data_IF_077476569843
#
_entry.id   IF_077476569843
#
_cell.length_a   1.000
_cell.length_b   1.000
_cell.length_c   1.000
_cell.angle_alpha   90.00
_cell.angle_beta   90.00
_cell.angle_gamma   90.00
#
_symmetry.space_group_name_H-M   'P 1'
#
loop_
_entity.id
_entity.type
_entity.pdbx_description
1 polymer ?
#
# COMPACT_ATOMS: atom_id res chain seq x y z
N UNK A 1 32.72 7.23 -29.96
CA UNK A 1 31.74 6.63 -29.33
C UNK A 1 31.24 6.61 -27.90
N UNK A 2 30.04 7.18 -27.75
CA UNK A 2 29.22 7.56 -26.54
C UNK A 2 29.10 6.29 -25.55
N UNK A 3 29.58 6.33 -24.75
CA UNK A 3 29.19 5.15 -23.29
C UNK A 3 27.86 6.29 -22.80
N UNK A 4 26.90 5.36 -22.94
CA UNK A 4 25.54 5.92 -22.08
C UNK A 4 25.75 5.13 -20.47
N UNK A 5 25.76 6.13 -19.54
CA UNK A 5 25.75 5.79 -18.32
C UNK A 5 24.74 5.00 -17.88
N UNK A 6 25.24 3.69 -17.04
CA UNK A 6 24.54 2.33 -16.76
C UNK A 6 23.42 3.31 -15.74
N UNK A 7 22.69 3.04 -16.16
CA UNK A 7 21.03 3.79 -15.40
C UNK A 7 21.57 2.86 -14.11
N UNK A 8 21.80 3.19 -13.19
CA UNK A 8 21.95 3.07 -11.74
C UNK A 8 20.25 2.24 -11.44
N UNK A 9 20.32 0.43 -11.15
CA UNK A 9 19.02 0.18 -10.93
C UNK A 9 18.35 0.77 -9.65
N UNK A 10 17.70 1.59 -9.69
CA UNK A 10 16.71 2.34 -8.49
C UNK A 10 16.66 1.08 -7.27
N UNK A 11 16.40 0.99 -6.54
CA UNK A 11 16.01 -0.06 -5.80
C UNK A 11 14.58 -0.66 -6.10
N UNK A 12 14.46 -1.42 -6.45
CA UNK A 12 12.85 -2.44 -6.52
C UNK A 12 12.23 -2.36 -5.16
N UNK A 13 11.74 -1.02 -4.47
CA UNK A 13 11.17 -0.74 -3.71
C UNK A 13 9.75 -2.17 -3.37
N UNK A 14 10.15 -2.63 -3.05
CA UNK A 14 9.40 -3.95 -2.60
C UNK A 14 7.53 -3.53 -1.98
N UNK A 15 7.13 -3.09 -2.65
CA UNK A 15 5.73 -2.85 -2.70
C UNK A 15 5.15 -3.37 -1.48
N UNK A 16 5.09 -2.89 -0.34
CA UNK A 16 4.41 -3.45 0.92
C UNK A 16 3.12 -3.33 1.09
N UNK A 17 2.44 -4.42 1.67
CA UNK A 17 0.88 -4.28 1.94
C UNK A 17 0.68 -2.53 2.47
N UNK A 18 1.30 -2.57 3.03
CA UNK A 18 0.95 -0.83 4.11
C UNK A 18 0.90 0.35 3.16
N UNK A 19 2.05 -0.30 1.75
CA UNK A 19 2.02 0.62 0.76
C UNK A 19 1.40 0.83 -0.41
N UNK A 20 0.37 -0.64 -0.25
CA UNK A 20 -0.86 -0.28 -1.08
C UNK A 20 -1.98 -0.06 -0.32
N UNK A 21 -2.13 -0.15 0.65
CA UNK A 21 -3.20 -0.03 1.44
C UNK A 21 -3.12 1.71 1.89
N UNK A 22 -1.79 2.38 1.93
CA UNK A 22 -1.53 4.13 1.77
C UNK A 22 -2.05 4.55 0.01
N UNK A 23 -1.67 3.82 -0.67
CA UNK A 23 -2.23 4.49 -1.96
C UNK A 23 -3.71 4.47 -2.47
N UNK A 24 -4.26 3.07 -1.81
CA UNK A 24 -5.43 3.06 -1.78
C UNK A 24 -6.40 4.13 -0.89
N UNK A 25 -5.84 4.57 0.39
CA UNK A 25 -6.70 5.34 1.33
C UNK A 25 -6.22 6.62 0.57
N UNK A 26 -5.03 6.81 -0.07
CA UNK A 26 -5.12 8.09 -0.42
C UNK A 26 -6.00 7.87 -2.09
N UNK A 27 -5.76 7.73 -2.62
CA UNK A 27 -6.90 7.00 -3.75
C UNK A 27 -8.18 7.63 -3.44
N UNK A 28 -8.81 6.81 -2.16
CA UNK A 28 -10.03 7.35 -1.98
C UNK A 28 -10.52 8.62 -1.48
N UNK A 29 -9.29 9.01 -0.59
CA UNK A 29 -9.55 10.95 -0.65
C UNK A 29 -9.92 11.13 0.88
N UNK A 30 -10.44 12.45 0.79
CA UNK A 30 -11.11 12.55 2.08
C UNK A 30 -10.66 11.88 3.31
N UNK A 31 -11.26 11.56 4.47
CA UNK A 31 -11.19 11.22 5.54
C UNK A 31 -9.96 9.76 5.91
N UNK A 32 -9.98 9.59 4.29
CA UNK A 32 -9.07 8.39 4.20
C UNK A 32 -7.46 8.47 4.05
N UNK A 33 -7.50 9.34 3.77
CA UNK A 33 -6.55 10.25 3.37
C UNK A 33 -5.71 10.69 4.67
N UNK A 34 -6.29 11.21 5.34
CA UNK A 34 -6.15 11.62 7.21
C UNK A 34 -5.22 10.01 8.02
N UNK A 35 -6.32 8.94 7.73
CA UNK A 35 -6.26 7.63 8.17
C UNK A 35 -5.30 6.72 7.28
N UNK A 36 -4.66 7.69 6.16
CA UNK A 36 -3.82 6.15 5.34
C UNK A 36 -3.01 5.53 6.15
N UNK A 37 -1.67 6.18 7.54
CA UNK A 37 -1.05 5.15 8.33
C UNK A 37 -1.88 4.71 8.97
N UNK A 38 -2.86 5.09 9.62
CA UNK A 38 -3.86 4.40 11.05
C UNK A 38 -4.08 2.94 10.08
N UNK A 39 -5.02 3.13 8.76
CA UNK A 39 -5.19 1.91 7.64
C UNK A 39 -4.23 1.14 7.29
N UNK A 40 -3.01 1.87 7.34
CA UNK A 40 -1.65 1.06 6.55
C UNK A 40 -1.46 -0.06 7.76
N UNK A 41 -1.20 0.28 9.05
CA UNK A 41 -0.97 -0.31 10.56
C UNK A 41 -1.36 -1.38 10.88
N UNK A 42 -2.99 -1.05 10.43
CA UNK A 42 -4.18 -1.79 11.16
C UNK A 42 -3.88 -3.62 9.73
N UNK A 43 -3.14 -2.72 8.27
CA UNK A 43 -3.28 -3.82 7.50
C UNK A 43 -2.23 -4.80 7.57
N UNK A 44 -1.01 -4.54 8.17
CA UNK A 44 0.33 -4.98 8.78
C UNK A 44 0.09 -5.87 9.74
N UNK A 45 -0.97 -5.04 10.98
CA UNK A 45 -1.06 -6.14 12.14
C UNK A 45 -1.75 -7.00 12.02
N UNK A 46 -3.32 -6.97 10.92
CA UNK A 46 -3.98 -8.12 10.68
C UNK A 46 -3.48 -9.18 9.97
N UNK A 47 -3.06 -8.85 8.56
CA UNK A 47 -2.48 -9.81 7.58
C UNK A 47 -0.84 -9.83 7.21
N UNK A 48 -0.10 -8.76 8.21
CA UNK A 48 1.09 -8.78 7.77
C UNK A 48 2.13 -8.12 6.62
N UNK A 49 3.56 -8.13 6.80
CA UNK A 49 4.10 -7.20 5.39
C UNK A 49 4.01 -7.30 4.28
N UNK A 50 3.79 -8.48 3.77
CA UNK A 50 3.83 -9.08 2.86
C UNK A 50 2.73 -8.64 1.54
N UNK A 51 3.06 -8.23 0.75
CA UNK A 51 1.77 -7.66 -0.64
C UNK A 51 1.02 -8.39 -1.03
N UNK A 52 -0.13 -8.23 -0.46
CA UNK A 52 -1.27 -9.04 -1.37
C UNK A 52 -1.31 -8.82 -3.07
N UNK A 53 -2.42 -9.72 -3.52
CA UNK A 53 -2.06 -9.40 -4.89
C UNK A 53 -4.04 -10.15 -5.18
N UNK A 54 -4.61 -9.92 -6.24
CA UNK A 54 -5.37 -10.05 -6.84
C UNK A 54 -7.17 -9.88 -5.68
N UNK A 55 -7.64 -10.95 -5.56
CA UNK A 55 -8.51 -11.34 -4.91
C UNK A 55 -8.64 -10.92 -3.19
N UNK A 56 -7.16 -11.09 -2.66
CA UNK A 56 -6.65 -11.20 -1.78
C UNK A 56 -6.43 -9.56 -1.00
N UNK A 57 -6.19 -9.29 -2.25
CA UNK A 57 -5.98 -7.63 -1.75
C UNK A 57 -7.33 -6.35 -1.78
N UNK A 58 -8.26 -6.69 -2.45
CA UNK A 58 -9.62 -6.42 -2.35
C UNK A 58 -10.39 -6.93 -1.37
N UNK A 59 -9.98 -8.37 -0.93
CA UNK A 59 -10.53 -8.68 0.86
C UNK A 59 -9.78 -7.46 1.98
N UNK A 60 -8.72 -7.71 1.68
CA UNK A 60 -7.94 -6.61 2.89
C UNK A 60 -8.15 -5.37 3.12
N UNK A 61 -8.58 -5.02 2.02
CA UNK A 61 -9.04 -3.51 1.57
C UNK A 61 -10.21 -3.15 2.07
N UNK A 62 -11.55 -4.43 1.63
CA UNK A 62 -12.67 -4.46 2.41
C UNK A 62 -12.91 -3.96 3.82
N UNK A 63 -12.35 -5.17 4.49
CA UNK A 63 -12.24 -5.01 5.97
C UNK A 63 -11.62 -4.46 6.37
N UNK A 64 -10.12 -3.32 6.36
CA UNK A 64 -10.02 -2.24 6.97
C UNK A 64 -10.49 -0.88 6.61
N UNK A 65 -11.05 -0.81 5.61
CA UNK A 65 -11.78 0.17 5.45
C UNK A 65 -13.02 0.02 5.59
N UNK A 66 -13.55 -0.87 5.90
CA UNK A 66 -15.01 -1.45 6.57
C UNK A 66 -15.02 -0.96 8.42
N UNK A 67 -13.60 -1.02 9.17
CA UNK A 67 -13.58 -1.01 10.06
C UNK A 67 -13.25 0.22 10.79
N UNK A 68 -12.76 1.30 9.77
CA UNK A 68 -12.19 2.37 10.45
C UNK A 68 -13.30 3.43 9.82
N UNK A 69 -13.98 3.16 8.93
CA UNK A 69 -15.69 3.51 8.50
C UNK A 69 -16.41 3.57 9.32
N UNK A 70 -16.62 3.23 10.31
CA UNK A 70 -17.48 2.93 11.43
C UNK A 70 -17.00 4.25 12.88
#
# INVERSE_FOLDING_TARGET
>A
MNRFPVAECAPLVSVTLADQVRAEAIRRGGEWKGRADRCAALAVRWFGHRPCKGEDLRTVFDEIFRTDGT
#
